data_IF_058185103907
#
_entry.id   IF_058185103907
#
_cell.length_a   1.000
_cell.length_b   1.000
_cell.length_c   1.000
_cell.angle_alpha   90.00
_cell.angle_beta   90.00
_cell.angle_gamma   90.00
#
_symmetry.space_group_name_H-M   'P 1'
#
loop_
_entity.id
_entity.type
_entity.pdbx_description
1 polymer ?
#
# COMPACT_ATOMS: atom_id res chain seq x y z
N UNK A 1 -12.39 3.83 -2.90
CA UNK A 1 -12.18 2.99 -4.82
C UNK A 1 -10.98 2.48 -4.32
N UNK A 2 -11.10 0.93 -5.20
CA UNK A 2 -9.86 0.41 -5.42
C UNK A 2 -9.32 0.51 -6.74
N UNK A 3 -8.35 1.00 -7.10
CA UNK A 3 -7.56 0.70 -8.14
C UNK A 3 -6.67 -0.31 -8.54
N UNK A 4 -6.81 -1.87 -9.05
CA UNK A 4 -5.92 -2.89 -9.35
C UNK A 4 -5.68 -2.92 -10.60
N UNK A 5 -4.20 -3.82 -10.82
CA UNK A 5 -3.56 -3.85 -12.24
C UNK A 5 -2.01 -4.52 -11.87
N UNK A 6 -1.59 -5.10 -12.78
CA UNK A 6 0.01 -5.58 -12.85
C UNK A 6 0.98 -4.26 -12.69
N UNK A 7 1.85 -4.99 -12.50
CA UNK A 7 2.86 -3.62 -12.36
C UNK A 7 3.08 -2.71 -13.91
N UNK A 8 3.31 -1.34 -13.99
CA UNK A 8 3.57 -0.83 -15.22
C UNK A 8 2.52 -0.71 -15.95
N UNK A 9 1.17 -1.13 -15.13
CA UNK A 9 -0.03 -1.04 -15.96
C UNK A 9 -0.43 0.52 -16.28
N UNK A 10 -0.24 1.71 -15.07
CA UNK A 10 -0.37 2.89 -15.63
C UNK A 10 -1.29 3.20 -14.31
N UNK A 11 -1.54 2.12 -13.38
CA UNK A 11 -2.17 2.43 -11.95
C UNK A 11 -1.85 4.08 -11.18
N UNK A 12 -0.18 4.05 -11.30
CA UNK A 12 0.29 5.68 -10.44
C UNK A 12 -0.49 6.58 -11.91
N UNK A 13 -0.12 6.81 -12.65
CA UNK A 13 -0.37 8.00 -13.79
C UNK A 13 -2.10 7.98 -13.30
N UNK A 14 -2.94 6.96 -13.39
CA UNK A 14 -4.32 7.05 -13.12
C UNK A 14 -4.96 7.50 -12.05
N UNK A 15 -4.01 7.17 -10.63
CA UNK A 15 -4.26 7.48 -9.52
C UNK A 15 -3.59 9.37 -9.31
N UNK A 16 -2.68 9.96 -9.99
CA UNK A 16 -2.07 11.13 -9.83
C UNK A 16 -3.23 11.66 -10.55
N UNK A 17 -3.81 11.67 -11.79
CA UNK A 17 -4.87 12.32 -12.60
C UNK A 17 -6.17 12.68 -11.72
N UNK A 18 -6.42 11.35 -10.46
CA UNK A 18 -7.63 11.98 -10.05
C UNK A 18 -7.39 12.51 -8.74
N UNK A 19 -6.24 12.70 -8.49
CA UNK A 19 -5.67 13.47 -7.28
C UNK A 19 -5.91 14.96 -7.66
N UNK A 20 -5.34 15.01 -8.68
CA UNK A 20 -5.15 16.60 -9.28
C UNK A 20 -6.75 16.80 -9.32
N UNK A 21 -7.58 15.91 -10.07
CA UNK A 21 -8.90 16.45 -10.54
C UNK A 21 -10.11 16.88 -9.25
N UNK A 22 -9.21 16.21 -8.04
CA UNK A 22 -10.44 16.49 -7.28
C UNK A 22 -9.95 17.43 -6.09
N UNK A 23 -8.67 18.22 -6.26
CA UNK A 23 -7.99 19.14 -5.50
C UNK A 23 -7.46 19.02 -4.50
N UNK A 24 -7.11 17.19 -3.79
CA UNK A 24 -6.63 17.24 -2.55
C UNK A 24 -8.07 16.88 -2.04
N UNK A 25 -8.68 16.46 -2.11
CA UNK A 25 -10.09 16.42 -1.55
C UNK A 25 -9.90 14.81 -0.82
N UNK A 26 -9.04 13.92 -1.81
CA UNK A 26 -8.70 13.04 -1.21
C UNK A 26 -7.58 12.61 -0.99
N UNK A 27 -7.84 11.38 -0.27
CA UNK A 27 -6.52 10.24 -0.03
C UNK A 27 -6.20 8.93 -0.53
N UNK A 28 -5.02 8.64 -0.27
CA UNK A 28 -4.24 7.76 -1.43
C UNK A 28 -3.49 6.81 -0.36
N UNK A 29 -4.01 5.72 -0.55
CA UNK A 29 -3.12 4.61 0.37
C UNK A 29 -2.38 3.54 -0.73
N UNK A 30 -1.38 3.42 -0.57
CA UNK A 30 -0.52 2.04 -1.63
C UNK A 30 -0.57 0.77 -0.57
N UNK A 31 -1.07 -0.07 -1.41
CA UNK A 31 -1.32 -1.56 -0.80
C UNK A 31 0.51 -2.03 -0.50
N UNK A 32 1.30 -1.43 -1.64
CA UNK A 32 2.77 -1.49 -1.43
C UNK A 32 3.36 -1.45 -0.63
N UNK A 33 3.06 -0.13 0.42
CA UNK A 33 3.20 0.29 1.98
C UNK A 33 3.03 -0.62 3.03
N UNK A 34 2.40 -1.99 2.58
CA UNK A 34 2.13 -2.97 3.36
C UNK A 34 3.42 -4.41 3.05
N UNK A 35 4.06 -3.92 2.52
CA UNK A 35 5.10 -5.13 2.62
C UNK A 35 5.67 -5.27 4.44
N UNK A 36 6.16 -6.72 4.74
CA UNK A 36 6.14 -6.76 5.70
C UNK A 36 7.40 -6.43 6.05
N UNK A 37 7.53 -5.18 7.37
CA UNK A 37 8.97 -5.27 7.60
C UNK A 37 10.46 -5.90 8.21
N UNK A 38 11.26 -6.10 6.78
CA UNK A 38 12.15 -6.72 7.09
C UNK A 38 13.32 -6.25 7.33
N UNK A 39 13.26 -4.81 8.46
CA UNK A 39 14.68 -3.90 8.62
C UNK A 39 15.05 -4.87 9.69
N UNK A 40 15.25 -5.75 10.61
CA UNK A 40 15.29 -7.11 11.32
C UNK A 40 16.11 -7.97 10.75
N UNK A 41 15.98 -8.46 9.56
CA UNK A 41 16.82 -9.24 8.88
C UNK A 41 17.78 -9.35 8.46
N UNK A 42 18.79 -9.83 8.42
CA UNK A 42 20.45 -9.76 7.53
C UNK A 42 20.19 -9.41 6.01
N UNK A 43 21.16 -8.43 5.41
CA UNK A 43 21.09 -8.38 3.72
C UNK A 43 21.00 -9.51 3.11
N UNK A 44 21.92 -10.65 3.20
CA UNK A 44 21.85 -12.12 2.62
C UNK A 44 20.37 -12.76 2.65
N UNK A 45 19.51 -12.74 3.93
CA UNK A 45 18.50 -13.18 4.16
C UNK A 45 17.24 -12.38 3.37
N UNK A 46 17.16 -10.62 3.49
CA UNK A 46 16.63 -10.08 2.60
C UNK A 46 16.57 -10.37 1.43
N UNK A 47 17.44 -10.80 0.33
CA UNK A 47 17.57 -10.90 -0.92
C UNK A 47 16.98 -12.78 -1.21
N UNK A 48 16.90 -13.67 -0.06
CA UNK A 48 16.05 -14.30 -0.57
C UNK A 48 14.49 -13.79 -0.22
N UNK A 49 14.70 -13.17 0.08
CA UNK A 49 12.41 -13.11 0.13
C UNK A 49 11.65 -13.04 -0.88
N UNK A 50 10.48 -13.84 -0.97
CA UNK A 50 9.81 -13.24 -2.76
C UNK A 50 8.91 -12.79 -1.88
N UNK A 51 9.05 -11.24 -2.92
CA UNK A 51 8.13 -10.04 -2.38
C UNK A 51 7.09 -10.28 -3.45
N UNK A 52 7.19 -11.23 -4.39
CA UNK A 52 5.64 -11.57 -5.25
C UNK A 52 4.87 -12.62 -4.62
N UNK A 53 5.57 -12.93 -3.37
CA UNK A 53 3.88 -14.11 -2.75
C UNK A 53 3.58 -13.49 -1.58
N UNK A 54 2.11 -13.38 -1.65
CA UNK A 54 0.69 -12.77 -0.91
C UNK A 54 1.56 -13.06 0.41
N UNK A 55 2.01 -13.79 0.99
CA UNK A 55 2.48 -13.37 2.60
C UNK A 55 3.09 -12.83 2.93
N UNK A 56 3.93 -11.71 1.66
CA UNK A 56 4.98 -10.42 2.31
C UNK A 56 4.48 -9.47 2.30
N UNK A 57 2.98 -9.34 2.29
CA UNK A 57 1.61 -8.21 2.52
C UNK A 57 1.31 -8.48 3.79
N UNK A 58 1.16 -7.61 4.59
CA UNK A 58 0.44 -7.10 5.72
C UNK A 58 -0.91 -7.08 5.43
N UNK A 59 -1.61 -8.03 4.83
CA UNK A 59 -2.93 -8.21 4.49
C UNK A 59 -4.30 -7.51 5.88
N UNK A 60 -3.68 -8.23 6.89
CA UNK A 60 -4.52 -8.15 8.06
C UNK A 60 -4.70 -6.57 8.64
N UNK A 61 -3.16 -5.69 8.76
CA UNK A 61 -3.17 -4.21 9.20
C UNK A 61 -3.57 -3.33 7.73
N UNK A 62 -3.41 -3.84 6.48
CA UNK A 62 -4.42 -2.86 5.83
C UNK A 62 -5.91 -2.59 5.53
N UNK A 63 -6.24 -4.22 6.30
CA UNK A 63 -7.72 -3.98 6.11
C UNK A 63 -8.43 -3.41 7.55
N UNK A 64 -7.07 -3.61 8.37
CA UNK A 64 -7.66 -2.92 9.65
C UNK A 64 -7.31 -1.49 9.39
N UNK A 65 -6.60 -0.62 8.94
CA UNK A 65 -6.21 0.83 8.77
C UNK A 65 -7.78 0.74 7.71
N UNK A 66 -7.93 -0.07 7.09
CA UNK A 66 -9.03 0.72 6.00
C UNK A 66 -10.67 1.13 6.54
N UNK A 67 -10.71 0.06 7.43
CA UNK A 67 -11.56 -0.18 8.40
C UNK A 67 -11.75 1.21 9.36
N UNK A 68 -10.54 1.00 10.05
CA UNK A 68 -10.16 2.87 11.03
C UNK A 68 -10.54 3.58 10.16
N UNK A 69 -10.30 4.33 8.39
CA UNK A 69 -10.83 5.11 8.13
C UNK A 69 -11.80 5.37 7.55
N UNK A 70 -12.35 3.88 7.09
CA UNK A 70 -14.14 4.24 7.07
C UNK A 70 -14.86 4.55 8.42
N UNK A 71 -14.64 4.39 9.13
CA UNK A 71 -15.11 5.15 10.53
C UNK A 71 -14.72 6.41 10.91
N UNK A 72 -13.67 7.11 10.28
CA UNK A 72 -13.20 8.26 10.51
C UNK A 72 -12.22 8.76 11.25
N UNK A 73 -11.70 7.84 11.60
CA UNK A 73 -10.53 7.79 12.69
C UNK A 73 -9.10 7.96 11.89
N UNK A 74 -7.72 8.43 12.02
CA UNK A 74 -6.98 8.84 11.19
C UNK A 74 -6.42 7.71 11.76
N UNK A 75 -5.07 7.22 11.15
CA UNK A 75 -4.15 5.99 11.04
C UNK A 75 -2.37 6.58 10.42
N UNK A 76 -2.04 5.74 10.68
CA UNK A 76 -0.53 6.15 10.64
C UNK A 76 -0.36 5.25 9.64
N UNK A 77 0.03 5.62 8.24
CA UNK A 77 0.43 4.75 7.06
C UNK A 77 1.48 3.88 7.29
N UNK A 78 2.27 2.78 7.41
CA UNK A 78 3.31 2.20 6.96
C UNK A 78 4.15 2.67 5.50
N UNK A 79 5.94 2.48 5.79
CA UNK A 79 6.50 3.45 4.82
C UNK A 79 7.45 2.12 4.57
#
# INVERSE_FOLDING_TARGET
MGIAGGSCSGKTTVVNSLVEAFDGSVSTIAFDSYYRDQGHMALSERARVNYDHPDSLDVELFVSDIQSLRNGNSIDTPV
#
